data_IF_482335177713
#
_entry.id   IF_482335177713
#
_cell.length_a   1.000
_cell.length_b   1.000
_cell.length_c   1.000
_cell.angle_alpha   90.00
_cell.angle_beta   90.00
_cell.angle_gamma   90.00
#
_symmetry.space_group_name_H-M   'P 1'
#
loop_
_entity.id
_entity.type
_entity.pdbx_description
1 polymer ?
#
# COMPACT_ATOMS: atom_id res chain seq x y z
N UNK A 1 -19.33 -14.76 14.00
CA UNK A 1 -18.65 -13.26 14.36
C UNK A 1 -17.24 -13.31 13.47
N UNK A 2 -17.76 -11.93 13.00
CA UNK A 2 -16.76 -10.85 12.23
C UNK A 2 -15.60 -10.74 13.38
N UNK A 3 -14.19 -10.73 13.02
CA UNK A 3 -12.77 -10.29 13.83
C UNK A 3 -12.49 -8.87 13.20
N UNK A 4 -12.03 -8.07 14.13
CA UNK A 4 -11.47 -6.70 13.73
C UNK A 4 -10.38 -6.37 14.17
N UNK A 5 -9.32 -6.36 13.90
CA UNK A 5 -7.74 -6.14 14.41
C UNK A 5 -7.60 -4.42 14.08
N UNK A 6 -7.35 -3.82 14.88
CA UNK A 6 -6.66 -2.54 14.67
C UNK A 6 -4.72 -2.67 14.56
N UNK A 7 -4.52 -2.06 13.57
CA UNK A 7 -3.01 -2.46 13.29
C UNK A 7 -2.59 -0.95 13.97
N UNK A 8 -1.57 -0.80 15.00
CA UNK A 8 -0.67 0.50 15.28
C UNK A 8 0.24 0.61 14.01
N UNK A 9 -0.17 1.96 13.92
CA UNK A 9 0.78 3.00 12.51
C UNK A 9 1.97 3.31 13.10
N UNK A 10 3.11 3.15 12.78
CA UNK A 10 4.59 3.37 12.86
C UNK A 10 5.18 4.52 12.33
N UNK A 11 5.46 5.55 13.06
CA UNK A 11 6.43 6.49 12.37
C UNK A 11 7.82 6.51 12.59
N UNK A 12 8.46 6.11 13.36
CA UNK A 12 9.56 5.75 14.15
C UNK A 12 10.27 4.71 12.84
N UNK A 13 11.02 5.17 11.93
CA UNK A 13 11.83 3.99 11.12
C UNK A 13 12.94 3.71 11.46
N UNK A 14 13.38 2.76 12.35
CA UNK A 14 14.38 2.21 13.13
C UNK A 14 15.53 1.67 12.28
N UNK A 15 15.34 1.65 10.62
CA UNK A 15 16.10 0.50 9.66
C UNK A 15 16.21 1.62 8.56
N UNK A 16 16.83 2.93 8.28
CA UNK A 16 17.35 3.81 7.42
C UNK A 16 17.69 2.98 6.13
N UNK A 17 17.35 3.34 4.84
CA UNK A 17 17.90 3.29 3.93
C UNK A 17 16.79 1.34 3.36
N UNK A 18 15.98 1.01 4.13
CA UNK A 18 15.21 0.17 3.70
C UNK A 18 14.58 0.18 2.04
N UNK A 19 15.31 -0.39 1.33
CA UNK A 19 14.61 -0.86 -0.30
C UNK A 19 15.38 -0.32 -1.25
N UNK A 20 16.84 0.02 -0.69
CA UNK A 20 17.81 0.27 -1.80
C UNK A 20 17.87 -0.49 -2.98
N UNK A 21 17.38 -1.23 -3.26
CA UNK A 21 17.57 -2.35 -4.54
C UNK A 21 16.69 -2.16 -5.04
N UNK A 22 16.39 -1.99 -5.95
CA UNK A 22 15.03 -1.89 -6.69
C UNK A 22 14.76 -3.74 -7.60
N UNK A 23 13.57 -3.80 -7.31
CA UNK A 23 12.97 -4.95 -8.00
C UNK A 23 13.27 -4.86 -9.36
N UNK A 24 13.81 -6.01 -9.93
CA UNK A 24 14.00 -5.44 -12.13
C UNK A 24 13.14 -6.36 -12.41
N UNK A 25 11.99 -6.53 -13.47
CA UNK A 25 11.00 -6.90 -13.86
C UNK A 25 11.62 -8.48 -14.31
N UNK A 26 12.98 -8.82 -15.34
CA UNK A 26 13.47 -9.99 -15.73
C UNK A 26 13.62 -11.00 -14.20
N UNK A 27 14.11 -10.88 -13.08
CA UNK A 27 14.02 -11.29 -11.98
C UNK A 27 12.91 -11.49 -11.25
N UNK A 28 11.92 -10.55 -11.33
CA UNK A 28 10.53 -10.73 -10.92
C UNK A 28 9.61 -11.87 -11.60
N UNK A 29 9.80 -12.08 -12.96
CA UNK A 29 9.03 -12.88 -13.95
C UNK A 29 9.77 -14.00 -13.46
N UNK A 30 10.98 -14.26 -13.44
CA UNK A 30 11.69 -15.53 -13.58
C UNK A 30 11.38 -15.80 -11.77
N UNK A 31 11.12 -15.30 -11.07
CA UNK A 31 10.73 -15.43 -9.85
C UNK A 31 9.09 -16.06 -9.51
N UNK A 32 7.67 -15.74 -10.24
CA UNK A 32 6.78 -15.46 -10.80
C UNK A 32 6.33 -17.14 -11.08
N UNK A 33 6.93 -17.26 -12.22
CA UNK A 33 6.96 -18.35 -13.72
C UNK A 33 7.24 -19.66 -12.47
N UNK A 34 7.69 -19.63 -10.93
CA UNK A 34 8.45 -20.94 -10.53
C UNK A 34 6.85 -21.30 -10.18
N UNK A 35 5.89 -20.45 -9.84
CA UNK A 35 4.64 -21.42 -10.10
C UNK A 35 4.23 -21.98 -9.07
N UNK A 36 4.56 -21.04 -7.58
CA UNK A 36 4.11 -21.54 -6.36
C UNK A 36 2.75 -20.52 -6.30
N UNK A 37 1.48 -21.40 -5.73
CA UNK A 37 0.06 -21.19 -5.60
C UNK A 37 -0.05 -19.75 -4.46
N UNK A 38 1.25 -19.95 -3.69
CA UNK A 38 1.58 -18.67 -2.51
C UNK A 38 2.22 -16.85 -2.84
N UNK A 39 2.84 -17.63 -3.97
CA UNK A 39 3.25 -16.83 -4.63
C UNK A 39 2.53 -15.23 -5.41
N UNK A 40 1.74 -16.35 -6.21
CA UNK A 40 0.36 -15.70 -7.00
C UNK A 40 -0.51 -15.11 -6.19
N UNK A 41 -0.81 -15.42 -4.80
CA UNK A 41 -1.82 -14.95 -4.08
C UNK A 41 -1.07 -13.92 -3.69
N UNK A 42 0.26 -13.64 -3.14
CA UNK A 42 0.31 -12.85 -2.53
C UNK A 42 0.83 -11.54 -3.98
N UNK A 43 1.41 -11.73 -5.08
CA UNK A 43 2.23 -10.53 -5.97
C UNK A 43 1.28 -11.21 -7.87
N UNK A 44 -0.10 -11.75 -7.33
CA UNK A 44 -0.49 -12.13 -8.78
C UNK A 44 -1.96 -11.14 -9.37
N UNK A 45 -2.43 -10.83 -10.36
CA UNK A 45 -3.27 -10.12 -11.13
C UNK A 45 -4.60 -9.41 -9.83
N UNK A 46 -4.42 -8.31 -9.92
CA UNK A 46 -5.60 -7.38 -8.51
C UNK A 46 -4.79 -7.52 -7.66
N UNK A 47 -4.04 -7.94 -7.01
CA UNK A 47 -3.03 -7.89 -5.73
C UNK A 47 -2.92 -6.30 -5.14
N UNK A 48 -2.55 -5.78 -4.16
CA UNK A 48 -2.19 -4.49 -3.88
C UNK A 48 -0.75 -4.44 -4.11
N UNK A 49 -0.22 -5.91 -3.94
CA UNK A 49 1.46 -6.02 -3.92
C UNK A 49 1.89 -6.57 -4.95
N UNK A 50 1.47 -6.44 -6.45
CA UNK A 50 1.13 -7.07 -7.59
C UNK A 50 2.21 -5.67 -7.94
N UNK A 51 3.29 -6.27 -8.72
CA UNK A 51 4.50 -5.07 -9.47
C UNK A 51 3.77 -4.51 -11.06
N UNK A 52 2.38 -5.85 -11.78
CA UNK A 52 2.25 -5.20 -12.58
C UNK A 52 -0.11 -4.87 -12.24
N UNK A 53 0.52 -4.30 -11.09
CA UNK A 53 -0.85 -3.53 -11.07
C UNK A 53 -1.71 -2.55 -11.81
N UNK A 54 -0.62 -2.04 -12.02
CA UNK A 54 -0.54 -0.66 -12.88
C UNK A 54 -0.87 -0.77 -14.20
N UNK A 55 -0.75 -1.93 -14.65
CA UNK A 55 -0.65 -2.67 -16.37
C UNK A 55 0.75 -2.52 -16.87
N UNK A 56 1.79 -1.92 -16.27
CA UNK A 56 3.23 -2.19 -16.45
C UNK A 56 3.48 -1.89 -15.31
N UNK A 57 5.15 -3.12 -15.36
CA UNK A 57 5.84 -3.07 -14.18
C UNK A 57 6.44 -1.86 -13.60
N UNK A 58 5.90 -1.93 -12.72
CA UNK A 58 6.12 -0.78 -11.41
C UNK A 58 6.78 -1.54 -9.68
N UNK A 59 7.28 -1.23 -9.51
CA UNK A 59 8.61 -1.61 -8.15
C UNK A 59 7.55 -1.22 -6.82
N UNK A 60 7.21 -2.29 -6.21
CA UNK A 60 6.53 -2.27 -5.14
C UNK A 60 6.94 -1.47 -3.93
N UNK A 61 8.41 -1.35 -3.91
CA UNK A 61 9.11 -0.08 -3.35
C UNK A 61 9.35 0.69 -3.31
N UNK A 62 8.49 1.42 -4.82
CA UNK A 62 9.06 2.39 -5.08
C UNK A 62 7.72 3.51 -4.89
N UNK A 63 7.56 4.63 -4.00
CA UNK A 63 6.45 5.52 -3.96
C UNK A 63 5.38 5.87 -4.92
N UNK A 64 4.47 5.31 -5.29
CA UNK A 64 3.04 5.63 -5.95
C UNK A 64 1.80 6.57 -5.28
N UNK A 65 1.62 7.41 -6.04
CA UNK A 65 0.77 8.81 -6.03
C UNK A 65 -0.18 7.91 -6.04
N UNK A 66 -1.19 7.40 -5.51
CA UNK A 66 -2.58 6.06 -5.57
C UNK A 66 -3.61 7.03 -6.10
N UNK A 67 -3.76 7.87 -5.00
CA UNK A 67 -5.02 8.97 -5.08
C UNK A 67 -5.07 9.99 -6.13
N UNK A 68 -3.90 10.34 -7.14
CA UNK A 68 -3.73 11.01 -8.43
C UNK A 68 -4.96 10.57 -9.32
N UNK A 69 -5.14 8.90 -9.03
CA UNK A 69 -5.78 7.94 -9.90
C UNK A 69 -6.96 7.44 -9.52
N UNK A 70 -7.91 7.47 -10.59
CA UNK A 70 -9.53 6.61 -9.84
C UNK A 70 -9.42 5.21 -10.23
N UNK A 71 -9.60 4.24 -9.25
CA UNK A 71 -9.72 3.22 -9.24
C UNK A 71 -10.56 2.07 -10.09
N UNK A 72 -11.30 3.00 -10.36
CA UNK A 72 -12.85 2.68 -11.63
C UNK A 72 -12.02 2.20 -13.00
N UNK A 73 -11.09 3.60 -13.52
CA UNK A 73 -10.19 3.52 -14.24
C UNK A 73 -8.86 2.62 -14.93
N UNK A 74 -8.51 2.49 -13.80
CA UNK A 74 -6.69 1.78 -13.79
C UNK A 74 -7.37 0.36 -13.30
N UNK A 75 -8.32 0.04 -12.83
CA UNK A 75 -8.22 -1.39 -12.35
C UNK A 75 -9.72 -2.30 -13.29
N UNK A 76 -10.01 -0.83 -13.97
CA UNK A 76 -10.99 -1.71 -15.15
C UNK A 76 -11.52 -3.11 -15.37
N UNK A 77 -10.30 -3.20 -15.93
CA UNK A 77 -9.89 -4.25 -17.09
C UNK A 77 -10.12 -5.77 -15.93
N UNK A 78 -9.16 -5.34 -14.21
CA UNK A 78 -9.19 -6.35 -13.00
C UNK A 78 -10.53 -6.66 -12.67
N UNK A 79 -11.37 -5.65 -13.04
CA UNK A 79 -12.57 -5.72 -12.28
C UNK A 79 -13.38 -6.84 -13.18
N UNK A 80 -13.60 -6.21 -14.56
CA UNK A 80 -14.25 -6.64 -15.24
C UNK A 80 -13.73 -8.42 -15.53
N UNK A 81 -12.80 -9.03 -14.81
CA UNK A 81 -12.61 -10.22 -15.47
C UNK A 81 -12.82 -10.76 -14.14
N UNK A 82 -13.27 -9.90 -13.04
CA UNK A 82 -13.22 -10.68 -11.39
C UNK A 82 -11.66 -11.24 -10.55
N UNK A 83 -10.62 -10.60 -10.46
CA UNK A 83 -9.65 -10.62 -10.59
C UNK A 83 -9.64 -9.42 -9.72
N UNK A 84 -9.88 -8.50 -9.47
CA UNK A 84 -9.34 -7.52 -8.27
C UNK A 84 -9.65 -7.53 -6.70
N UNK A 85 -8.56 -7.77 -5.97
CA UNK A 85 -8.61 -7.32 -4.45
C UNK A 85 -8.34 -6.52 -3.53
N UNK A 86 -8.01 -5.36 -4.82
CA UNK A 86 -7.64 -3.99 -4.28
C UNK A 86 -8.84 -3.42 -4.83
N UNK A 87 -9.16 -1.95 -4.06
CA UNK A 87 -9.99 -0.70 -3.91
C UNK A 87 -9.00 0.15 -3.37
N UNK A 88 -9.55 1.43 -3.87
CA UNK A 88 -9.34 2.37 -2.85
C UNK A 88 -10.33 4.00 -3.52
N UNK A 89 -10.11 4.49 -2.86
CA UNK A 89 -11.54 5.94 -3.42
C UNK A 89 -11.08 6.94 -2.45
N UNK A 90 -11.45 8.34 -2.81
CA UNK A 90 -11.44 9.85 -2.15
C UNK A 90 -12.67 10.23 -1.86
N UNK A 91 -12.87 10.39 -0.83
CA UNK A 91 -14.44 11.15 -0.39
C UNK A 91 -14.36 12.35 0.01
N UNK A 92 -15.04 13.32 0.18
CA UNK A 92 -14.90 14.60 1.33
C UNK A 92 -13.65 14.83 2.33
N UNK A 93 -13.94 13.63 3.11
CA UNK A 93 -13.11 13.57 4.57
C UNK A 93 -11.92 12.66 4.69
N UNK A 94 -11.68 11.73 3.53
CA UNK A 94 -11.01 10.64 3.76
C UNK A 94 -10.35 9.86 2.40
N UNK A 95 -9.29 9.61 2.57
CA UNK A 95 -9.00 8.94 1.38
C UNK A 95 -8.76 7.19 2.19
N UNK A 96 -9.24 6.74 0.93
CA UNK A 96 -9.73 4.69 2.22
C UNK A 96 -9.17 4.04 0.72
N UNK A 97 -8.15 3.28 1.32
CA UNK A 97 -7.59 1.77 0.50
C UNK A 97 -7.96 0.55 1.24
N UNK A 98 -8.59 -0.46 0.46
CA UNK A 98 -9.09 -1.81 1.22
C UNK A 98 -7.93 -2.54 0.23
N UNK A 99 -7.75 -3.85 0.34
CA UNK A 99 -6.74 -5.06 0.25
C UNK A 99 -7.12 -6.25 0.88
N UNK A 100 -7.66 -7.27 0.15
CA UNK A 100 -6.97 -8.46 0.63
C UNK A 100 -5.64 -8.12 1.06
N UNK A 101 -5.14 -9.23 1.96
CA UNK A 101 -3.63 -9.42 2.64
C UNK A 101 -3.66 -10.62 2.50
N UNK A 102 -2.56 -11.31 1.66
CA UNK A 102 -2.17 -12.53 1.33
C UNK A 102 -1.94 -13.39 3.03
N UNK A 103 -3.43 -14.09 2.74
CA UNK A 103 -3.39 -15.03 4.00
C UNK A 103 -2.08 -15.97 4.81
N UNK A 104 -0.96 -16.07 3.68
CA UNK A 104 0.16 -16.38 4.68
C UNK A 104 0.80 -15.06 5.14
N UNK A 105 1.57 -15.62 6.54
CA UNK A 105 2.15 -15.00 7.61
C UNK A 105 1.34 -13.82 7.99
N UNK A 106 -0.11 -14.12 8.13
CA UNK A 106 -1.68 -13.04 8.41
C UNK A 106 -1.28 -11.91 9.64
N UNK A 107 0.02 -12.64 10.68
CA UNK A 107 0.17 -11.53 11.63
C UNK A 107 1.55 -10.88 11.59
N UNK A 108 2.07 -10.65 10.62
CA UNK A 108 3.17 -9.73 9.79
C UNK A 108 3.02 -8.51 9.39
N UNK A 109 1.84 -8.07 8.77
CA UNK A 109 1.40 -6.65 8.27
C UNK A 109 1.80 -5.86 9.18
N UNK A 110 2.59 -5.07 8.56
CA UNK A 110 2.99 -3.53 9.02
C UNK A 110 2.33 -2.58 8.31
N UNK A 111 2.25 -1.31 9.05
CA UNK A 111 1.66 -0.25 8.59
C UNK A 111 3.05 0.88 9.09
N UNK A 112 3.63 1.45 8.07
CA UNK A 112 4.75 2.52 8.59
C UNK A 112 4.07 3.80 7.65
N UNK A 113 4.65 5.16 8.63
CA UNK A 113 4.58 6.44 7.59
C UNK A 113 6.07 6.94 7.74
N UNK A 114 6.54 6.99 6.54
CA UNK A 114 7.55 7.64 6.67
C UNK A 114 7.85 8.98 6.07
N UNK A 115 8.55 10.30 7.24
CA UNK A 115 8.28 11.33 7.00
C UNK A 115 6.83 12.41 6.88
N UNK A 116 6.07 11.46 7.26
CA UNK A 116 4.86 11.88 6.90
C UNK A 116 4.17 11.91 5.26
N UNK A 117 5.09 11.76 4.23
CA UNK A 117 5.02 12.13 2.80
C UNK A 117 4.74 10.31 2.33
N UNK A 118 4.58 9.44 2.74
CA UNK A 118 4.86 7.83 2.29
C UNK A 118 4.34 6.99 3.02
N UNK A 119 3.01 6.06 2.91
CA UNK A 119 2.69 5.06 3.87
C UNK A 119 3.30 3.90 2.84
N UNK A 120 3.85 3.36 3.57
CA UNK A 120 4.28 1.71 3.70
C UNK A 120 3.42 1.21 4.37
N UNK A 121 3.18 -0.11 3.21
CA UNK A 121 2.33 -1.66 3.72
C UNK A 121 3.56 -2.79 3.64
N UNK A 122 3.65 -3.82 4.32
CA UNK A 122 4.92 -4.28 4.44
C UNK A 122 4.54 -5.47 5.10
N UNK A 123 4.92 -6.76 4.54
CA UNK A 123 4.93 -7.93 5.71
C UNK A 123 5.71 -9.36 5.01
N UNK A 124 5.83 -10.72 5.72
CA UNK A 124 6.12 -11.66 5.13
C UNK A 124 5.21 -12.74 4.35
N UNK A 125 5.92 -13.28 3.36
CA UNK A 125 4.54 -14.38 3.43
C UNK A 125 4.94 -15.56 2.91
N UNK A 126 6.38 -15.70 3.55
CA UNK A 126 7.42 -17.46 3.81
C UNK A 126 7.13 -17.00 5.52
N UNK A 127 6.83 -18.21 6.25
CA UNK A 127 7.15 -18.57 7.29
C UNK A 127 8.49 -18.81 8.06
N UNK A 128 9.59 -18.21 7.18
CA UNK A 128 11.28 -18.10 8.01
C UNK A 128 11.10 -17.05 8.96
N UNK A 129 12.13 -17.26 9.96
CA UNK A 129 12.84 -16.20 10.95
C UNK A 129 12.84 -14.93 10.33
N UNK A 130 12.55 -13.70 10.70
CA UNK A 130 12.80 -12.42 10.21
C UNK A 130 13.75 -12.25 9.56
N UNK A 131 13.60 -11.75 8.02
CA UNK A 131 14.38 -10.93 7.07
C UNK A 131 15.67 -10.83 7.86
N UNK A 132 17.03 -11.45 7.93
CA UNK A 132 18.19 -10.07 8.34
C UNK A 132 18.05 -8.69 7.90
N UNK A 133 18.14 -7.52 8.42
CA UNK A 133 18.06 -6.08 8.16
C UNK A 133 19.10 -6.29 6.79
N UNK A 134 20.11 -7.21 6.21
CA UNK A 134 20.64 -7.09 5.01
C UNK A 134 19.57 -7.58 4.03
N UNK A 135 18.89 -8.45 3.83
CA UNK A 135 17.84 -9.15 3.07
C UNK A 135 16.72 -7.84 2.03
N UNK A 136 16.58 -6.86 3.09
CA UNK A 136 15.42 -5.68 2.38
C UNK A 136 16.85 -5.03 1.24
N UNK A 137 18.14 -4.59 1.59
CA UNK A 137 19.61 -4.43 0.85
C UNK A 137 19.90 -5.41 -0.55
N UNK A 138 19.21 -6.61 -0.50
CA UNK A 138 20.13 -7.86 -1.04
C UNK A 138 19.01 -7.54 -2.91
N UNK A 139 18.30 -6.79 -2.33
CA UNK A 139 17.16 -7.03 -4.04
C UNK A 139 16.96 -8.38 -3.87
N UNK A 140 16.49 -8.94 -2.89
CA UNK A 140 15.91 -10.42 -2.94
C UNK A 140 14.52 -11.01 -1.90
N UNK A 141 14.54 -9.53 -1.31
CA UNK A 141 13.19 -9.20 -0.06
C UNK A 141 11.94 -9.96 -0.43
N UNK A 142 11.46 -9.95 -1.79
CA UNK A 142 10.22 -10.50 -2.81
C UNK A 142 10.31 -12.04 -2.75
N UNK A 143 10.99 -12.70 -1.94
CA UNK A 143 11.48 -13.93 -1.89
C UNK A 143 10.94 -14.42 -0.57
N UNK A 144 10.78 -13.53 0.37
CA UNK A 144 10.21 -13.42 2.02
C UNK A 144 9.29 -12.79 2.38
N UNK A 145 8.82 -11.49 1.73
CA UNK A 145 8.03 -10.54 2.02
C UNK A 145 7.52 -9.32 1.30
N UNK A 146 6.32 -8.88 1.18
CA UNK A 146 5.48 -8.02 0.20
C UNK A 146 5.89 -6.60 1.03
N UNK A 147 5.92 -5.53 -0.04
CA UNK A 147 5.56 -4.35 0.43
C UNK A 147 4.64 -3.43 -0.75
N UNK A 148 4.20 -2.66 -0.54
CA UNK A 148 3.41 -1.27 -1.09
C UNK A 148 3.85 -0.35 -0.52
N UNK A 149 4.20 1.13 -1.29
CA UNK A 149 4.70 2.40 -0.84
C UNK A 149 3.71 3.30 -1.84
N UNK A 150 2.84 3.54 -1.13
CA UNK A 150 1.84 4.79 -1.48
C UNK A 150 2.42 6.70 -1.13
N UNK A 151 2.55 7.36 -2.18
CA UNK A 151 2.71 8.81 -1.73
C UNK A 151 1.56 9.26 -0.96
N UNK A 152 1.49 9.82 0.04
CA UNK A 152 0.17 10.71 0.88
C UNK A 152 -0.10 12.05 -0.14
N UNK A 153 -1.14 12.47 0.12
CA UNK A 153 -1.82 13.62 -0.43
C UNK A 153 -1.20 14.97 -0.11
N UNK A 154 -1.12 15.92 -0.63
CA UNK A 154 -0.61 17.00 0.56
C UNK A 154 -1.54 17.47 1.49
N UNK A 155 -2.69 17.14 1.63
CA UNK A 155 -3.46 17.17 2.50
C UNK A 155 -4.48 16.30 3.50
N UNK A 156 -3.50 15.13 3.29
CA UNK A 156 -3.39 14.51 3.91
C UNK A 156 -3.26 14.45 5.65
N UNK A 157 -3.86 14.24 6.53
CA UNK A 157 -3.18 14.29 8.07
C UNK A 157 -2.87 12.89 8.39
N UNK A 158 -1.72 12.57 8.09
CA UNK A 158 -0.77 11.15 9.02
C UNK A 158 -0.70 10.86 9.47
N UNK A 159 -1.22 11.97 10.56
CA UNK A 159 -0.77 11.27 11.94
C UNK A 159 -1.82 10.73 12.73
N UNK A 160 -3.35 11.06 11.95
CA UNK A 160 -4.91 10.02 12.06
C UNK A 160 -4.98 8.88 10.93
N UNK A 161 -3.78 8.58 10.31
CA UNK A 161 -3.88 7.01 9.83
C UNK A 161 -4.10 6.35 10.55
N UNK A 162 -5.63 5.21 10.26
CA UNK A 162 -6.21 4.41 10.83
C UNK A 162 -5.87 2.82 9.97
N UNK A 163 -5.37 2.13 10.50
CA UNK A 163 -5.38 0.72 9.50
C UNK A 163 -6.06 -0.36 10.36
N UNK A 164 -6.72 -1.06 10.15
CA UNK A 164 -7.62 -2.08 10.53
C UNK A 164 -8.11 -3.17 9.36
N UNK A 165 -7.48 -4.53 10.36
CA UNK A 165 -8.12 -6.26 10.03
C UNK A 165 -9.17 -6.64 10.02
N UNK A 166 -9.65 -6.68 8.74
CA UNK A 166 -11.17 -7.65 8.88
C UNK A 166 -10.98 -9.14 8.31
N UNK A 167 -11.34 -10.15 9.38
CA UNK A 167 -11.30 -11.54 9.40
C UNK A 167 -10.18 -11.68 9.01
N UNK A 168 -9.05 -11.35 9.21
CA UNK A 168 -7.36 -12.04 8.89
C UNK A 168 -7.35 -12.07 7.66
N UNK A 169 -8.08 -11.16 6.68
CA UNK A 169 -8.22 -10.92 5.44
C UNK A 169 -8.54 -9.78 4.76
N UNK A 170 -9.03 -8.84 4.97
CA UNK A 170 -8.75 -7.25 4.16
C UNK A 170 -8.26 -6.36 5.36
N UNK A 171 -7.48 -5.91 5.39
CA UNK A 171 -6.73 -4.62 4.95
C UNK A 171 -7.73 -3.49 4.88
N UNK A 172 -8.02 -2.59 5.51
CA UNK A 172 -8.35 -1.45 5.51
C UNK A 172 -7.84 -0.14 5.84
N UNK A 173 -7.21 0.83 5.06
CA UNK A 173 -6.51 1.95 5.44
C UNK A 173 -6.81 3.31 5.19
N UNK A 174 -7.86 4.29 6.37
CA UNK A 174 -8.04 5.24 6.07
C UNK A 174 -7.32 6.34 6.50
N UNK A 175 -7.34 7.35 5.70
CA UNK A 175 -6.48 8.79 6.23
C UNK A 175 -7.13 9.93 5.72
N UNK A 176 -7.52 10.30 7.04
CA UNK A 176 -8.27 11.79 6.91
C UNK A 176 -7.58 12.50 6.27
N UNK A 177 -8.24 13.76 5.72
CA UNK A 177 -7.80 14.83 5.51
C UNK A 177 -7.76 15.87 6.38
N UNK A 178 -6.77 16.83 6.15
CA UNK A 178 -6.31 17.69 7.15
C UNK A 178 -7.47 18.69 7.14
N UNK A 179 -8.13 19.29 7.95
CA UNK A 179 -9.49 20.28 8.01
C UNK A 179 -8.92 21.45 7.02
N UNK A 180 -9.46 21.56 6.04
CA UNK A 180 -9.02 22.86 5.17
C UNK A 180 -9.71 24.14 6.22
N UNK A 181 -9.04 25.06 6.76
CA UNK A 181 -9.55 26.21 7.09
C UNK A 181 -10.55 26.89 6.33
N UNK A 182 -11.66 26.36 6.25
CA UNK A 182 -12.72 27.05 5.18
C UNK A 182 -12.39 28.85 5.85
N UNK A 183 -12.24 29.83 4.83
CA UNK A 183 -12.03 31.26 5.17
C UNK A 183 -10.99 31.59 4.47
N UNK A 184 -10.69 32.26 3.27
CA UNK A 184 -10.53 33.35 3.07
C UNK A 184 -11.33 33.97 1.57
N UNK A 185 -12.80 33.68 1.55
CA UNK A 185 -12.89 34.75 0.43
C UNK A 185 -12.69 36.15 0.65
N UNK A 186 -11.70 36.61 -0.45
CA UNK A 186 -11.15 37.95 -0.61
C UNK A 186 -12.30 38.40 -1.39
N UNK A 187 -13.17 38.17 -1.13
CA UNK A 187 -14.29 39.68 -1.67
C UNK A 187 -14.11 40.91 -0.88
N UNK A 188 -13.71 41.60 -1.57
CA UNK A 188 -13.54 42.97 -1.36
C UNK A 188 -13.83 44.04 -2.75
N UNK A 189 -14.75 44.09 -3.21
CA UNK A 189 -15.58 45.00 -3.68
C UNK A 189 -16.06 45.75 -2.77
N UNK A 190 -15.32 47.24 -2.78
CA UNK A 190 -15.34 48.34 -2.58
C UNK A 190 -15.29 49.69 -2.55
N UNK A 191 -15.10 50.42 -3.67
CA UNK A 191 -14.61 51.81 -4.17
C UNK A 191 -13.86 52.52 -2.96
N UNK A 192 -13.09 53.49 -3.99
CA UNK A 192 -13.54 55.22 -3.81
C UNK A 192 -13.15 54.96 -5.78
#
# INVERSE_FOLDING_TARGET
MTSSKQLEVQSEDRTPQKWCVSLREDKFEAFLSQGNPTVNKVFGDGSLFSPFLFRKFFDPSDAFPLWEFESDILLSHLRSSGQTTVDWLQTDKDYVLKAELPGVGKNSVQVYVESGKVVEISGLWRHQKEPKTKEWRSGHWWEHGYVRRLELPENADWRRIEAIVNDEIYLEIRIPKCDIPHGKEEGAEDSE
#
